data_IF_505905611280
#
_entry.id   IF_505905611280
#
_cell.length_a   1.000
_cell.length_b   1.000
_cell.length_c   1.000
_cell.angle_alpha   90.00
_cell.angle_beta   90.00
_cell.angle_gamma   90.00
#
_symmetry.space_group_name_H-M   'P 1'
#
loop_
_entity.id
_entity.type
_entity.pdbx_description
1 polymer ?
#
# COMPACT_ATOMS: atom_id res chain seq x y z
N UNK A 1 -42.23 -48.98 7.76
CA UNK A 1 -41.10 -49.00 6.94
C UNK A 1 -40.34 -48.10 6.94
N UNK A 2 -39.63 -47.64 7.66
CA UNK A 2 -38.77 -46.42 7.70
C UNK A 2 -37.52 -46.18 6.62
N UNK A 3 -37.34 -45.33 6.34
CA UNK A 3 -36.36 -44.71 4.83
C UNK A 3 -35.64 -43.75 5.41
N UNK A 4 -34.24 -44.05 5.33
CA UNK A 4 -33.63 -43.11 5.37
C UNK A 4 -32.45 -42.89 4.17
N UNK A 5 -32.53 -41.35 4.10
CA UNK A 5 -32.29 -40.51 2.27
C UNK A 5 -30.70 -40.65 2.65
N UNK A 6 -30.05 -41.14 1.42
CA UNK A 6 -28.56 -41.13 1.47
C UNK A 6 -28.04 -39.99 1.00
N UNK A 7 -28.44 -38.97 0.42
CA UNK A 7 -27.79 -38.02 0.22
C UNK A 7 -29.14 -36.66 0.52
N UNK A 8 -28.31 -35.58 0.72
CA UNK A 8 -29.07 -34.07 0.69
C UNK A 8 -29.30 -33.82 -0.67
N UNK A 9 -30.84 -33.13 -0.34
CA UNK A 9 -31.68 -32.76 -1.83
C UNK A 9 -31.80 -33.67 -2.75
N UNK A 10 -32.40 -34.59 -2.60
CA UNK A 10 -32.77 -35.51 -3.66
C UNK A 10 -34.52 -35.90 -3.68
N UNK A 11 -35.25 -36.14 -4.68
CA UNK A 11 -36.23 -36.25 -4.39
C UNK A 11 -36.68 -38.13 -5.09
N UNK A 12 -37.13 -38.49 -4.27
CA UNK A 12 -37.22 -40.32 -4.45
C UNK A 12 -38.86 -40.52 -4.84
N UNK A 13 -39.16 -41.74 -6.06
CA UNK A 13 -40.26 -42.38 -6.19
C UNK A 13 -40.30 -43.93 -5.59
N UNK A 14 -41.04 -44.13 -4.61
CA UNK A 14 -41.44 -45.09 -4.28
C UNK A 14 -42.51 -46.16 -5.13
N UNK A 15 -42.64 -46.84 -6.00
CA UNK A 15 -43.70 -47.64 -6.42
C UNK A 15 -44.24 -48.98 -5.61
N UNK A 16 -45.31 -49.24 -5.18
CA UNK A 16 -45.82 -50.22 -4.90
C UNK A 16 -46.33 -51.29 -6.29
N UNK A 17 -46.11 -52.31 -6.65
CA UNK A 17 -46.66 -52.91 -7.70
C UNK A 17 -47.08 -53.83 -6.72
N UNK A 18 -48.31 -54.84 -7.43
CA UNK A 18 -48.48 -56.11 -7.19
C UNK A 18 -49.08 -56.38 -5.40
N UNK A 19 -49.46 -55.70 -4.67
CA UNK A 19 -49.88 -55.59 -3.66
C UNK A 19 -51.14 -56.52 -3.11
N UNK A 20 -50.67 -57.61 -2.31
CA UNK A 20 -51.78 -58.62 -1.85
C UNK A 20 -51.90 -58.71 -0.26
N UNK A 21 -53.28 -57.96 0.04
CA UNK A 21 -54.20 -57.74 0.93
C UNK A 21 -55.00 -59.26 1.02
N UNK A 22 -54.50 -59.59 2.69
CA UNK A 22 -55.27 -61.46 3.16
C UNK A 22 -56.03 -60.44 4.10
N UNK A 23 -57.28 -60.94 4.20
CA UNK A 23 -58.24 -60.92 5.31
C UNK A 23 -57.98 -62.29 6.35
N UNK A 24 -58.34 -62.03 7.91
CA UNK A 24 -58.49 -63.04 8.57
C UNK A 24 -59.26 -64.19 8.40
N UNK A 25 -59.96 -64.44 7.19
CA UNK A 25 -59.90 -66.03 6.76
C UNK A 25 -59.47 -66.41 5.86
N UNK A 26 -58.15 -65.50 5.43
CA UNK A 26 -57.19 -65.83 4.24
C UNK A 26 -57.70 -65.61 3.01
N UNK A 27 -58.40 -65.16 3.49
CA UNK A 27 -59.33 -64.28 1.22
C UNK A 27 -57.92 -63.48 0.78
N UNK A 28 -57.57 -63.62 -0.19
CA UNK A 28 -56.49 -62.64 -0.76
C UNK A 28 -57.80 -61.54 -1.79
N UNK A 29 -56.86 -60.65 -1.99
CA UNK A 29 -57.56 -59.10 -2.64
C UNK A 29 -56.25 -59.17 -3.27
N UNK A 30 -56.35 -59.19 -4.44
CA UNK A 30 -55.24 -58.40 -5.65
C UNK A 30 -55.21 -57.39 -5.57
N UNK A 31 -54.59 -55.93 -5.59
CA UNK A 31 -54.59 -54.33 -6.04
C UNK A 31 -53.62 -54.53 -7.50
N UNK A 32 -54.53 -54.58 -8.61
CA UNK A 32 -53.84 -53.97 -9.82
C UNK A 32 -53.81 -52.40 -10.07
N UNK A 33 -52.96 -51.78 -9.38
CA UNK A 33 -52.52 -50.61 -9.34
C UNK A 33 -51.31 -50.45 -8.99
N UNK A 34 -50.64 -49.12 -9.46
CA UNK A 34 -49.42 -48.84 -8.80
C UNK A 34 -49.44 -47.69 -8.19
N UNK A 35 -49.04 -47.57 -6.82
CA UNK A 35 -49.00 -46.47 -5.98
C UNK A 35 -47.37 -46.12 -6.10
N UNK A 36 -47.80 -44.31 -6.42
CA UNK A 36 -47.07 -43.69 -6.30
C UNK A 36 -46.29 -42.59 -5.04
N UNK A 37 -45.21 -42.68 -4.01
CA UNK A 37 -45.30 -41.72 -3.24
C UNK A 37 -43.82 -41.03 -3.37
N UNK A 38 -44.17 -39.71 -3.66
CA UNK A 38 -42.74 -38.88 -3.95
C UNK A 38 -42.60 -38.16 -2.85
N UNK A 39 -40.87 -38.91 -2.32
CA UNK A 39 -40.35 -38.49 -0.94
C UNK A 39 -39.64 -37.27 -1.54
N UNK A 40 -40.09 -36.15 -1.14
CA UNK A 40 -38.72 -35.08 -1.67
C UNK A 40 -38.03 -34.56 0.12
N UNK A 41 -36.68 -35.10 -0.01
CA UNK A 41 -35.87 -34.10 1.03
C UNK A 41 -35.70 -32.42 1.14
N UNK A 42 -36.89 -31.91 1.80
CA UNK A 42 -36.62 -30.02 0.96
C UNK A 42 -34.87 -30.31 2.34
N UNK A 43 -33.77 -29.62 1.96
CA UNK A 43 -33.26 -29.34 2.63
C UNK A 43 -34.27 -27.75 3.64
N UNK A 44 -33.91 -28.13 4.87
CA UNK A 44 -34.66 -27.37 5.87
C UNK A 44 -33.60 -26.01 5.78
N UNK A 45 -33.88 -25.24 5.00
CA UNK A 45 -33.04 -23.99 4.74
C UNK A 45 -33.05 -23.83 6.00
N UNK A 46 -31.62 -23.34 6.89
CA UNK A 46 -31.33 -22.57 8.08
C UNK A 46 -31.84 -21.40 8.14
N UNK A 47 -32.26 -20.57 8.34
CA UNK A 47 -32.81 -19.36 9.07
C UNK A 47 -31.11 -18.66 9.15
N UNK A 48 -30.68 -19.10 10.38
CA UNK A 48 -29.60 -18.78 10.93
C UNK A 48 -28.16 -18.52 9.62
N UNK A 49 -28.03 -17.29 9.36
CA UNK A 49 -26.79 -16.83 8.01
C UNK A 49 -25.75 -16.31 8.77
N UNK A 50 -24.58 -17.06 9.31
CA UNK A 50 -23.88 -16.20 9.03
C UNK A 50 -22.82 -15.47 7.95
N UNK A 51 -22.45 -14.26 8.06
CA UNK A 51 -21.65 -13.88 7.13
C UNK A 51 -20.50 -13.31 7.74
N UNK A 52 -19.15 -12.94 6.92
CA UNK A 52 -17.76 -12.37 7.47
C UNK A 52 -17.50 -11.92 6.39
N UNK A 53 -18.06 -10.08 7.01
CA UNK A 53 -17.58 -8.97 5.85
C UNK A 53 -16.66 -8.26 6.45
N UNK A 54 -16.53 -7.66 5.31
CA UNK A 54 -14.93 -6.84 5.50
C UNK A 54 -14.93 -6.01 4.15
N UNK A 55 -13.74 -5.20 3.85
CA UNK A 55 -13.38 -4.46 2.61
C UNK A 55 -13.01 -5.63 1.53
N UNK A 56 -13.49 -5.63 0.55
CA UNK A 56 -13.11 -5.80 -1.00
C UNK A 56 -11.81 -5.91 -1.21
N UNK A 57 -10.85 -4.52 -0.96
CA UNK A 57 -9.97 -4.21 -1.05
C UNK A 57 -9.19 -3.71 0.15
N UNK A 58 -7.95 -3.68 0.33
CA UNK A 58 -6.89 -2.91 1.21
C UNK A 58 -6.02 -2.20 1.18
N UNK A 59 -5.24 -1.79 1.04
CA UNK A 59 -3.69 -1.24 1.02
C UNK A 59 -3.12 -1.69 1.70
N UNK A 60 -1.60 -2.19 1.35
CA UNK A 60 -0.75 -2.99 2.46
C UNK A 60 0.02 -2.13 3.47
N UNK A 61 -0.26 -2.74 4.39
CA UNK A 61 0.46 -1.87 5.75
C UNK A 61 -1.02 -1.56 6.56
N UNK A 62 -2.03 -1.42 5.68
CA UNK A 62 -3.16 -0.93 5.80
C UNK A 62 -3.91 -1.72 7.19
N UNK A 63 -5.05 -1.35 8.45
CA UNK A 63 -5.94 -2.11 9.13
C UNK A 63 -6.81 -1.67 8.76
N UNK A 64 -7.70 -3.11 8.68
CA UNK A 64 -9.10 -2.82 8.35
C UNK A 64 -10.50 -4.11 9.64
N UNK A 65 -11.38 -3.58 9.53
CA UNK A 65 -12.35 -5.26 10.23
C UNK A 65 -12.80 -5.54 9.65
N UNK A 66 -12.87 -6.67 10.04
CA UNK A 66 -13.11 -8.23 9.89
C UNK A 66 -14.72 -8.57 10.52
N UNK A 67 -15.84 -8.39 10.26
CA UNK A 67 -16.72 -8.75 11.62
C UNK A 67 -17.36 -9.44 10.80
N UNK A 68 -18.08 -10.99 11.79
CA UNK A 68 -18.95 -12.17 11.74
C UNK A 68 -20.22 -11.27 12.16
N UNK A 69 -21.20 -11.63 11.22
CA UNK A 69 -22.54 -11.28 11.48
C UNK A 69 -23.43 -12.28 11.26
N UNK A 70 -24.69 -12.40 12.22
CA UNK A 70 -25.66 -13.79 12.17
C UNK A 70 -27.07 -12.87 11.38
N UNK A 71 -27.94 -13.65 10.86
CA UNK A 71 -29.27 -13.20 10.46
C UNK A 71 -30.12 -14.39 10.76
N UNK A 72 -31.13 -13.77 10.34
CA UNK A 72 -32.34 -14.61 10.19
C UNK A 72 -32.15 -15.91 11.63
N UNK A 73 -31.73 -15.31 13.05
CA UNK A 73 -31.71 -16.36 14.26
C UNK A 73 -32.82 -16.18 15.09
N UNK A 74 -32.60 -17.69 14.44
CA UNK A 74 -34.04 -18.88 15.46
C UNK A 74 -34.34 -18.93 17.00
N UNK A 75 -32.58 -18.75 17.32
CA UNK A 75 -32.10 -18.67 18.50
C UNK A 75 -30.92 -19.28 19.03
N UNK A 76 -29.94 -18.62 19.01
CA UNK A 76 -28.96 -19.58 19.80
C UNK A 76 -28.24 -19.46 21.28
N UNK A 77 -27.85 -19.93 21.56
CA UNK A 77 -27.65 -19.87 23.27
C UNK A 77 -25.60 -20.36 23.44
N UNK A 78 -25.51 -21.04 22.44
CA UNK A 78 -23.43 -21.49 22.58
C UNK A 78 -23.18 -21.48 21.40
N UNK A 79 -21.87 -21.55 20.97
CA UNK A 79 -21.27 -21.25 20.07
C UNK A 79 -19.78 -21.33 20.53
N UNK A 80 -18.94 -22.39 19.76
CA UNK A 80 -18.03 -22.50 19.18
C UNK A 80 -17.44 -22.79 17.75
N UNK A 81 -16.33 -21.56 17.31
CA UNK A 81 -16.12 -21.23 16.09
C UNK A 81 -14.72 -20.88 16.22
N UNK A 82 -13.73 -20.84 14.99
CA UNK A 82 -12.91 -20.26 14.65
C UNK A 82 -12.87 -20.01 12.84
N UNK A 83 -12.75 -18.71 12.94
CA UNK A 83 -11.49 -17.91 11.58
C UNK A 83 -10.98 -18.02 11.62
N UNK A 84 -10.41 -18.72 10.07
CA UNK A 84 -9.21 -18.88 9.44
C UNK A 84 -9.47 -18.16 8.36
N UNK A 85 -7.78 -18.24 8.24
CA UNK A 85 -7.37 -16.45 7.42
C UNK A 85 -5.79 -16.73 7.11
N UNK A 86 -5.56 -16.48 5.90
CA UNK A 86 -4.31 -16.30 5.12
C UNK A 86 -3.54 -15.48 6.11
N UNK A 87 -2.78 -16.36 6.88
CA UNK A 87 -1.53 -15.75 7.56
C UNK A 87 -0.05 -15.22 7.05
N UNK A 88 0.31 -15.06 6.18
CA UNK A 88 0.93 -14.66 4.94
C UNK A 88 0.88 -13.47 4.59
N UNK A 89 -0.55 -13.17 4.66
CA UNK A 89 -1.31 -11.85 3.91
C UNK A 89 -1.75 -10.77 5.11
N UNK A 90 -2.37 -11.22 6.38
CA UNK A 90 -3.22 -10.58 7.39
C UNK A 90 -2.75 -10.94 9.18
N UNK A 91 -2.07 -9.82 9.30
CA UNK A 91 -1.83 -10.16 11.09
C UNK A 91 -3.19 -9.85 12.04
N UNK A 92 -3.66 -10.64 12.36
CA UNK A 92 -4.43 -10.05 13.63
C UNK A 92 -3.91 -9.48 14.47
N UNK A 93 -4.89 -7.79 14.96
CA UNK A 93 -4.22 -7.50 15.68
C UNK A 93 -5.41 -7.35 16.82
N UNK A 94 -6.76 -7.01 16.68
CA UNK A 94 -7.34 -7.30 17.80
C UNK A 94 -9.01 -7.97 17.74
N UNK A 95 -9.60 -8.57 18.70
CA UNK A 95 -10.68 -9.58 18.54
C UNK A 95 -11.55 -8.82 19.60
N UNK A 96 -12.91 -8.11 19.52
CA UNK A 96 -13.79 -7.86 20.77
C UNK A 96 -15.87 -8.30 20.27
N UNK A 97 -15.89 -8.44 21.60
CA UNK A 97 -16.91 -8.66 21.20
C UNK A 97 -18.01 -7.81 21.95
N UNK A 98 -17.50 -6.55 22.25
CA UNK A 98 -17.77 -5.52 22.94
C UNK A 98 -19.33 -4.89 22.14
N UNK A 99 -19.40 -4.75 21.13
CA UNK A 99 -20.82 -3.72 20.49
C UNK A 99 -21.51 -5.08 19.71
N UNK A 100 -21.47 -6.08 19.95
CA UNK A 100 -22.45 -7.39 19.36
C UNK A 100 -23.38 -7.85 20.17
N UNK A 101 -24.32 -8.72 19.23
CA UNK A 101 -25.56 -9.35 19.77
C UNK A 101 -25.04 -10.67 21.30
N UNK A 102 -23.49 -10.48 21.58
CA UNK A 102 -23.31 -11.43 22.73
C UNK A 102 -22.78 -10.65 23.68
N UNK A 103 -22.81 -9.33 23.95
CA UNK A 103 -22.19 -8.43 25.01
C UNK A 103 -23.18 -8.78 26.16
N UNK A 104 -23.76 -9.52 26.59
CA UNK A 104 -24.42 -10.05 27.45
C UNK A 104 -23.81 -11.59 27.74
N UNK A 105 -22.93 -11.98 27.09
CA UNK A 105 -23.01 -13.40 27.11
C UNK A 105 -21.63 -13.62 27.58
N UNK A 106 -21.29 -14.85 28.34
CA UNK A 106 -20.02 -15.23 28.67
C UNK A 106 -19.23 -15.40 27.02
N UNK A 107 -17.95 -14.84 26.87
CA UNK A 107 -17.49 -14.72 25.69
C UNK A 107 -15.83 -15.19 25.55
N UNK A 108 -15.18 -15.94 25.26
CA UNK A 108 -13.62 -16.16 24.91
C UNK A 108 -13.32 -15.89 23.70
N UNK A 109 -12.07 -15.24 23.40
CA UNK A 109 -11.14 -15.37 22.13
C UNK A 109 -9.61 -15.75 22.57
N UNK A 110 -9.72 -16.29 21.61
CA UNK A 110 -7.67 -16.72 21.43
C UNK A 110 -7.27 -16.41 20.00
N UNK A 111 -6.12 -15.64 19.59
CA UNK A 111 -5.63 -15.41 18.36
C UNK A 111 -4.10 -15.70 18.91
N UNK A 112 -3.98 -16.81 19.90
CA UNK A 112 -2.04 -17.45 19.38
C UNK A 112 -2.09 -17.97 18.50
N UNK A 113 -3.12 -18.60 18.02
CA UNK A 113 -2.51 -19.39 16.68
C UNK A 113 -2.72 -18.46 15.42
N UNK A 114 -1.46 -18.32 14.46
CA UNK A 114 -1.37 -17.62 13.30
C UNK A 114 -2.39 -18.46 12.40
N UNK A 115 -3.22 -17.75 11.86
CA UNK A 115 -3.92 -17.98 10.51
C UNK A 115 -5.22 -18.07 11.02
N UNK A 116 -5.21 -18.61 12.31
CA UNK A 116 -6.72 -18.95 13.31
C UNK A 116 -6.84 -18.42 14.35
N UNK A 117 -8.20 -17.43 14.59
CA UNK A 117 -8.87 -16.88 15.22
C UNK A 117 -9.94 -17.69 16.01
N UNK A 118 -9.86 -18.23 17.50
CA UNK A 118 -10.90 -19.02 18.09
C UNK A 118 -11.71 -18.11 18.84
N UNK A 119 -12.59 -18.28 19.05
CA UNK A 119 -14.05 -17.57 19.80
C UNK A 119 -14.77 -18.74 19.94
N UNK A 120 -15.82 -18.55 21.17
CA UNK A 120 -17.11 -19.36 21.83
C UNK A 120 -17.60 -17.99 22.82
N UNK A 121 -18.71 -18.57 22.70
CA UNK A 121 -19.47 -17.79 23.76
C UNK A 121 -21.03 -18.79 24.48
N UNK A 122 -21.23 -18.72 25.41
CA UNK A 122 -22.55 -19.18 26.27
C UNK A 122 -23.56 -17.77 26.34
N UNK A 123 -24.68 -18.70 26.23
CA UNK A 123 -25.46 -17.67 27.41
C UNK A 123 -26.22 -18.77 27.86
N UNK A 124 -27.08 -18.18 29.13
CA UNK A 124 -28.59 -19.10 30.06
C UNK A 124 -29.27 -19.39 29.02
N UNK A 125 -30.21 -18.37 28.25
CA UNK A 125 -31.41 -17.80 27.32
C UNK A 125 -30.38 -18.12 25.61
N UNK A 126 -31.72 -18.29 25.01
CA UNK A 126 -31.81 -18.03 24.00
C UNK A 126 -31.53 -16.69 23.25
N UNK A 127 -30.87 -15.98 22.35
CA UNK A 127 -30.53 -14.89 21.35
C UNK A 127 -31.01 -15.33 20.30
N UNK A 128 -31.89 -14.34 20.16
CA UNK A 128 -33.04 -14.17 19.22
C UNK A 128 -32.33 -12.64 18.17
N UNK A 129 -31.61 -12.22 18.69
CA UNK A 129 -31.17 -11.19 18.18
C UNK A 129 -30.35 -11.19 16.99
N UNK A 130 -30.80 -10.58 15.91
CA UNK A 130 -29.60 -10.61 14.16
C UNK A 130 -28.57 -9.57 14.74
N UNK A 131 -27.62 -9.38 14.19
CA UNK A 131 -26.28 -8.46 14.03
C UNK A 131 -24.97 -8.93 14.38
N UNK A 132 -23.95 -8.32 14.77
CA UNK A 132 -22.67 -8.68 14.72
C UNK A 132 -22.23 -9.35 16.36
N UNK A 133 -21.68 -10.51 15.53
CA UNK A 133 -21.36 -11.53 16.39
C UNK A 133 -19.59 -11.45 17.39
N UNK A 134 -18.83 -11.02 16.10
CA UNK A 134 -17.98 -10.50 16.78
C UNK A 134 -16.90 -9.62 15.59
N UNK A 135 -16.35 -8.84 16.37
CA UNK A 135 -15.29 -7.94 15.61
C UNK A 135 -14.12 -8.43 15.95
N UNK A 136 -12.94 -8.24 14.42
CA UNK A 136 -12.00 -8.47 14.27
C UNK A 136 -10.77 -7.39 14.01
N UNK A 137 -10.02 -6.80 13.86
CA UNK A 137 -9.24 -6.28 13.32
C UNK A 137 -7.72 -6.53 12.77
N UNK A 138 -7.72 -7.19 11.56
CA UNK A 138 -6.58 -7.07 10.81
C UNK A 138 -5.58 -5.94 10.17
N UNK A 139 -4.41 -6.24 9.89
CA UNK A 139 -3.19 -5.77 9.07
C UNK A 139 -3.06 -6.42 8.18
N UNK A 140 -2.99 -5.59 6.61
CA UNK A 140 -2.53 -6.42 5.65
C UNK A 140 -0.87 -5.94 5.70
N UNK A 141 -0.21 -7.36 5.66
CA UNK A 141 1.12 -7.28 6.07
C UNK A 141 1.84 -7.67 4.41
N UNK A 142 1.05 -8.18 3.84
CA UNK A 142 1.82 -8.63 2.11
C UNK A 142 1.95 -7.31 1.47
N UNK A 143 3.19 -6.74 0.78
CA UNK A 143 2.99 -5.68 -0.13
C UNK A 143 3.12 -6.53 -1.42
N UNK A 144 2.77 -6.92 -1.81
CA UNK A 144 1.60 -7.49 -3.16
C UNK A 144 0.24 -7.32 -3.84
N UNK A 145 0.04 -7.33 -4.79
CA UNK A 145 -1.45 -7.49 -5.47
C UNK A 145 -1.50 -8.79 -5.27
N UNK A 146 -2.48 -8.98 -3.97
CA UNK A 146 -2.68 -10.41 -3.74
C UNK A 146 -4.13 -10.80 -3.32
N UNK A 147 -4.67 -11.75 -3.15
CA UNK A 147 -6.42 -11.49 -2.12
C UNK A 147 -6.12 -12.60 -1.12
N UNK A 148 -6.09 -12.76 -0.31
CA UNK A 148 -6.47 -13.86 0.83
C UNK A 148 -8.03 -13.91 1.11
N UNK A 149 -8.11 -15.06 2.09
CA UNK A 149 -9.60 -15.15 2.48
C UNK A 149 -9.48 -15.33 3.73
N UNK A 150 -11.11 -15.28 4.05
CA UNK A 150 -11.49 -15.30 5.84
C UNK A 150 -12.86 -16.56 5.62
N UNK A 151 -12.58 -17.41 6.21
CA UNK A 151 -13.37 -18.09 6.36
C UNK A 151 -13.81 -18.98 7.58
N UNK A 152 -15.41 -18.69 8.18
CA UNK A 152 -15.54 -19.14 9.66
C UNK A 152 -15.91 -20.83 8.99
N UNK A 153 -15.39 -21.54 10.40
CA UNK A 153 -15.69 -22.50 10.77
C UNK A 153 -16.52 -22.34 12.06
N UNK A 154 -17.86 -23.37 11.75
CA UNK A 154 -18.57 -23.34 13.19
C UNK A 154 -18.26 -24.68 13.79
N UNK A 155 -17.46 -25.14 14.86
CA UNK A 155 -17.56 -26.40 15.31
C UNK A 155 -18.53 -27.08 16.38
N UNK A 156 -19.58 -26.15 16.64
CA UNK A 156 -20.63 -26.60 17.52
C UNK A 156 -21.64 -25.28 17.39
N UNK A 157 -22.71 -24.94 17.04
CA UNK A 157 -24.11 -24.29 17.82
C UNK A 157 -25.47 -24.58 18.29
N UNK A 158 -25.42 -24.30 19.18
CA UNK A 158 -26.72 -24.87 20.06
C UNK A 158 -27.71 -23.81 20.45
N UNK A 159 -28.72 -24.14 20.64
CA UNK A 159 -29.79 -23.19 21.56
C UNK A 159 -29.59 -23.80 23.17
N UNK A 160 -30.93 -23.03 23.78
CA UNK A 160 -30.66 -23.10 25.05
C UNK A 160 -30.72 -24.95 25.89
N UNK A 161 -31.80 -25.22 24.72
CA UNK A 161 -32.24 -26.53 25.30
C UNK A 161 -30.78 -27.44 24.64
N UNK A 162 -29.70 -27.38 24.15
CA UNK A 162 -28.21 -27.89 23.55
C UNK A 162 -28.84 -28.48 22.33
N UNK A 163 -29.83 -28.20 21.71
CA UNK A 163 -30.18 -28.58 20.93
C UNK A 163 -29.08 -27.98 19.20
N UNK A 164 -28.72 -28.93 18.83
CA UNK A 164 -27.92 -28.49 17.25
C UNK A 164 -28.59 -27.58 16.70
N UNK A 165 -27.89 -26.49 16.22
CA UNK A 165 -28.66 -25.72 15.29
C UNK A 165 -27.94 -25.59 13.80
N UNK A 166 -28.68 -25.58 12.66
CA UNK A 166 -28.35 -25.43 11.29
C UNK A 166 -27.76 -24.06 11.18
N UNK A 167 -27.01 -24.41 10.27
CA UNK A 167 -26.37 -22.64 9.53
C UNK A 167 -26.21 -22.72 8.30
N UNK A 168 -26.17 -21.62 7.53
CA UNK A 168 -25.14 -21.22 6.47
C UNK A 168 -24.07 -20.49 6.59
N UNK A 169 -23.37 -20.09 5.69
CA UNK A 169 -22.13 -19.63 5.56
C UNK A 169 -21.76 -18.89 4.43
N UNK A 170 -21.45 -17.40 4.59
CA UNK A 170 -21.03 -16.49 3.52
C UNK A 170 -19.63 -16.22 4.14
N UNK A 171 -18.81 -16.65 3.19
CA UNK A 171 -17.20 -15.96 3.65
C UNK A 171 -16.70 -14.98 2.95
N UNK A 172 -15.20 -14.07 3.68
CA UNK A 172 -14.79 -12.75 2.88
C UNK A 172 -13.54 -13.24 2.22
N UNK A 173 -13.52 -12.58 0.72
CA UNK A 173 -11.98 -12.23 0.32
C UNK A 173 -11.90 -11.10 -0.15
N UNK A 174 -10.86 -10.62 0.66
CA UNK A 174 -10.12 -9.05 0.69
C UNK A 174 -8.86 -9.43 -0.57
N UNK A 175 -8.97 -8.29 -1.32
CA UNK A 175 -7.96 -7.93 -2.04
C UNK A 175 -6.65 -7.30 -1.66
N UNK A 176 -5.62 -7.38 -1.19
CA UNK A 176 -4.28 -6.25 -0.69
C UNK A 176 -3.92 -5.91 -2.10
N UNK A 177 -3.80 -4.57 -2.22
CA UNK A 177 -3.26 -4.03 -3.33
C UNK A 177 -1.95 -3.39 -2.90
N UNK A 178 -0.49 -3.88 -3.77
CA UNK A 178 0.73 -3.19 -3.46
C UNK A 178 0.80 -1.87 -3.26
N UNK A 179 1.72 -1.37 -2.38
CA UNK A 179 2.01 0.57 -2.55
C UNK A 179 3.22 0.19 -2.57
N UNK A 180 3.64 1.47 -3.03
CA UNK A 180 5.19 2.00 -2.75
C UNK A 180 5.47 2.34 -1.59
N UNK A 181 6.34 1.54 -1.20
CA UNK A 181 7.27 2.27 0.19
C UNK A 181 8.46 3.35 -0.68
N UNK A 182 8.06 4.55 -0.65
CA UNK A 182 9.17 5.42 -1.03
C UNK A 182 10.17 5.89 -0.37
N UNK A 183 11.06 5.16 -0.98
CA UNK A 183 12.90 5.69 -0.76
C UNK A 183 13.32 6.37 -1.71
N UNK A 184 13.47 8.11 -1.27
CA UNK A 184 13.33 9.01 -2.82
C UNK A 184 15.31 9.32 -2.27
N UNK A 185 15.82 9.06 -3.42
CA UNK A 185 17.35 9.27 -3.39
C UNK A 185 17.59 10.14 -4.36
N UNK A 186 18.26 10.83 -3.81
CA UNK A 186 18.90 12.62 -4.55
C UNK A 186 19.48 13.43 -3.99
N UNK A 187 19.37 14.70 -4.19
CA UNK A 187 19.03 15.43 -5.68
C UNK A 187 19.71 14.76 -6.72
N UNK A 188 18.91 14.92 -7.94
CA UNK A 188 19.94 15.75 -9.24
C UNK A 188 19.54 16.52 -9.74
N UNK A 189 20.56 17.51 -9.73
CA UNK A 189 20.04 18.94 -10.32
C UNK A 189 20.23 19.30 -11.68
N UNK A 190 18.86 19.47 -12.49
CA UNK A 190 18.47 19.47 -13.34
C UNK A 190 18.86 20.89 -14.15
N UNK A 191 19.66 21.58 -14.23
CA UNK A 191 19.42 22.61 -14.52
C UNK A 191 19.10 23.33 -15.79
N UNK A 192 18.49 24.33 -16.56
CA UNK A 192 18.33 24.92 -17.88
C UNK A 192 19.93 25.25 -18.52
N UNK A 193 19.86 25.41 -20.05
CA UNK A 193 21.35 25.01 -21.03
C UNK A 193 22.00 26.64 -20.33
N UNK A 194 21.07 27.83 -19.84
CA UNK A 194 21.58 29.05 -19.61
C UNK A 194 21.84 29.48 -18.40
N UNK A 195 21.60 28.12 -17.19
CA UNK A 195 21.71 28.33 -16.00
C UNK A 195 20.94 29.52 -15.37
N UNK A 196 19.66 29.66 -16.30
CA UNK A 196 18.70 30.75 -15.48
C UNK A 196 17.29 29.65 -14.94
N UNK A 197 17.25 28.78 -14.75
CA UNK A 197 16.53 27.74 -14.21
C UNK A 197 17.15 26.71 -13.45
N UNK A 198 17.10 26.07 -12.40
CA UNK A 198 17.18 24.70 -11.47
C UNK A 198 16.14 23.87 -10.88
N UNK A 199 16.09 22.75 -10.80
CA UNK A 199 15.20 21.78 -10.64
C UNK A 199 15.72 20.42 -9.91
N UNK A 200 15.90 20.79 -8.20
CA UNK A 200 16.01 19.35 -8.00
C UNK A 200 15.24 18.11 -8.10
N UNK A 201 15.90 17.19 -8.45
CA UNK A 201 14.75 15.62 -8.76
C UNK A 201 15.63 14.79 -8.00
N UNK A 202 14.54 14.37 -7.14
CA UNK A 202 14.43 13.03 -6.23
C UNK A 202 13.69 11.88 -6.91
N UNK A 203 14.64 11.29 -6.92
CA UNK A 203 13.68 9.86 -7.99
C UNK A 203 13.35 8.50 -6.44
N UNK A 204 12.44 7.73 -6.17
CA UNK A 204 12.21 6.88 -5.94
C UNK A 204 12.76 5.44 -6.38
N UNK A 205 13.71 5.18 -5.26
CA UNK A 205 15.00 3.88 -5.64
C UNK A 205 14.09 3.02 -6.36
N UNK A 206 12.69 2.58 -5.94
CA UNK A 206 11.66 1.40 -5.78
C UNK A 206 11.13 1.24 -7.12
N UNK A 207 10.89 2.61 -7.73
CA UNK A 207 9.96 3.23 -8.82
C UNK A 207 10.64 4.26 -9.67
N UNK A 208 11.17 4.67 -10.99
CA UNK A 208 11.74 5.14 -11.15
C UNK A 208 10.49 6.31 -11.81
N UNK A 209 9.47 5.70 -12.02
CA UNK A 209 8.68 6.84 -12.31
C UNK A 209 7.73 7.70 -11.09
N UNK A 210 8.20 7.38 -10.23
CA UNK A 210 7.93 8.11 -8.73
C UNK A 210 8.77 9.16 -8.89
N UNK A 211 8.85 10.61 -9.14
CA UNK A 211 9.90 11.41 -8.76
C UNK A 211 9.39 12.80 -8.16
N UNK A 212 10.00 13.27 -7.11
CA UNK A 212 9.31 14.72 -6.77
C UNK A 212 10.66 15.44 -7.60
N UNK A 213 9.76 16.68 -7.53
CA UNK A 213 10.65 17.89 -8.61
C UNK A 213 10.43 18.91 -7.31
N UNK A 214 11.61 19.59 -6.94
CA UNK A 214 11.97 20.92 -6.54
C UNK A 214 12.41 22.24 -6.99
N UNK A 215 11.55 22.89 -7.14
CA UNK A 215 12.09 24.21 -8.16
C UNK A 215 13.23 24.69 -6.97
N UNK A 216 14.21 25.48 -7.64
CA UNK A 216 15.49 26.23 -6.94
C UNK A 216 15.26 27.54 -7.25
N UNK A 217 15.56 28.53 -6.34
CA UNK A 217 15.79 29.53 -6.60
C UNK A 217 17.61 29.60 -7.14
N UNK A 218 17.94 30.83 -8.53
CA UNK A 218 18.97 31.25 -9.23
C UNK A 218 19.41 31.82 -8.23
N UNK A 219 20.55 32.04 -8.06
CA UNK A 219 21.22 33.36 -7.76
C UNK A 219 22.63 33.44 -8.57
N UNK A 220 22.70 34.50 -9.40
CA UNK A 220 23.88 34.82 -10.43
C UNK A 220 25.23 35.53 -9.40
N UNK A 221 26.02 35.40 -9.46
CA UNK A 221 26.94 36.31 -9.29
C UNK A 221 28.27 36.02 -10.50
N UNK A 222 28.82 37.47 -10.85
CA UNK A 222 29.61 37.56 -11.99
C UNK A 222 30.95 38.43 -11.43
N UNK A 223 32.52 37.99 -11.50
CA UNK A 223 33.77 38.08 -11.61
C UNK A 223 34.09 39.06 -12.83
N UNK A 224 34.57 39.77 -12.84
CA UNK A 224 35.05 39.90 -14.40
C UNK A 224 36.56 39.87 -14.78
N UNK A 225 37.09 39.41 -16.09
CA UNK A 225 38.41 39.21 -16.13
C UNK A 225 39.32 40.17 -16.01
N UNK A 226 40.44 40.05 -15.47
CA UNK A 226 41.66 41.16 -15.80
C UNK A 226 42.39 40.56 -16.70
N UNK A 227 43.38 41.34 -16.85
CA UNK A 227 44.17 41.51 -18.16
C UNK A 227 45.24 39.97 -17.80
N UNK A 228 45.17 39.39 -16.61
CA UNK A 228 45.96 38.46 -16.27
C UNK A 228 45.14 37.06 -16.08
N UNK A 229 44.10 37.49 -14.84
CA UNK A 229 43.34 36.82 -14.20
C UNK A 229 42.46 36.47 -14.63
N UNK A 230 41.66 35.13 -15.13
CA UNK A 230 40.19 34.73 -15.25
C UNK A 230 39.48 35.21 -14.18
N UNK A 231 38.12 35.82 -14.87
CA UNK A 231 37.20 36.30 -14.50
C UNK A 231 35.97 34.81 -14.56
N UNK A 232 35.14 34.72 -13.14
CA UNK A 232 34.17 33.90 -13.65
C UNK A 232 32.71 34.51 -13.36
N UNK A 233 31.47 33.44 -13.77
CA UNK A 233 30.27 33.43 -13.62
C UNK A 233 29.81 32.40 -12.69
N UNK A 234 29.24 32.49 -11.66
CA UNK A 234 29.34 31.56 -10.69
C UNK A 234 27.05 31.56 -10.53
N UNK A 235 26.76 30.56 -10.82
CA UNK A 235 25.14 30.26 -10.87
C UNK A 235 25.04 29.25 -9.53
N UNK A 236 23.99 29.89 -8.35
CA UNK A 236 23.53 29.21 -7.09
C UNK A 236 22.55 28.65 -7.25
N UNK A 237 22.11 27.60 -7.30
CA UNK A 237 20.38 27.18 -7.31
C UNK A 237 20.50 26.64 -5.47
N UNK A 238 19.42 27.45 -4.70
CA UNK A 238 18.78 26.76 -3.67
C UNK A 238 17.07 26.70 -3.69
N UNK A 239 17.05 25.19 -3.31
CA UNK A 239 15.70 24.94 -2.81
C UNK A 239 15.36 24.72 -0.99
N UNK A 240 14.27 24.29 -1.11
CA UNK A 240 13.97 23.15 0.35
C UNK A 240 13.26 22.42 -0.11
N UNK A 241 13.96 20.96 0.57
CA UNK A 241 13.30 19.81 0.52
C UNK A 241 13.50 19.21 2.19
N UNK A 242 12.09 18.63 2.63
CA UNK A 242 11.75 18.50 3.71
C UNK A 242 12.30 19.07 5.30
N UNK A 243 12.12 20.33 5.02
CA UNK A 243 12.74 21.47 5.68
C UNK A 243 14.17 22.09 5.97
N UNK A 244 14.92 21.01 4.53
CA UNK A 244 16.72 21.03 4.47
C UNK A 244 16.57 21.75 3.46
N UNK A 245 17.50 22.93 3.46
CA UNK A 245 17.95 23.42 2.31
C UNK A 245 19.04 22.32 1.64
N UNK A 246 18.96 22.74 0.29
CA UNK A 246 19.84 22.02 -0.61
C UNK A 246 20.17 23.00 -1.45
N UNK A 247 21.56 22.94 -1.94
CA UNK A 247 22.34 23.75 -2.93
C UNK A 247 23.27 23.16 -3.95
N UNK A 248 23.17 23.74 -5.35
CA UNK A 248 24.22 22.78 -6.10
C UNK A 248 24.71 24.53 -7.03
N UNK A 249 26.12 24.24 -7.47
CA UNK A 249 26.42 25.55 -7.99
C UNK A 249 27.36 25.01 -9.40
N UNK A 250 27.04 25.81 -10.09
CA UNK A 250 27.90 25.62 -11.52
C UNK A 250 28.78 27.16 -11.97
N UNK A 251 29.91 27.02 -12.42
CA UNK A 251 30.88 28.11 -12.89
C UNK A 251 31.15 28.40 -13.98
N UNK A 252 31.11 29.42 -14.80
CA UNK A 252 31.69 29.37 -16.15
C UNK A 252 32.55 30.13 -16.10
N UNK A 253 33.95 30.24 -16.99
CA UNK A 253 35.45 30.73 -16.62
C UNK A 253 34.75 32.19 -17.37
N UNK A 254 35.24 33.23 -17.23
CA UNK A 254 35.63 34.20 -18.49
C UNK A 254 37.35 34.81 -19.02
N UNK A 255 37.40 34.22 -20.22
CA UNK A 255 38.76 34.38 -19.73
C UNK A 255 39.93 35.60 -20.04
N UNK A 256 41.13 35.29 -19.13
CA UNK A 256 41.81 36.98 -18.85
C UNK A 256 42.01 37.54 -20.46
N UNK A 257 41.93 38.73 -20.48
CA UNK A 257 41.60 39.38 -21.50
C UNK A 257 43.00 39.47 -22.50
N UNK A 258 44.07 39.54 -21.83
CA UNK A 258 45.16 39.67 -21.65
C UNK A 258 45.77 40.95 -21.99
N UNK A 259 47.00 41.43 -22.32
CA UNK A 259 47.30 42.72 -22.37
C UNK A 259 47.38 43.37 -23.76
N UNK A 260 46.87 44.50 -23.81
CA UNK A 260 46.46 45.54 -24.67
C UNK A 260 47.65 46.21 -25.07
N UNK A 261 48.38 46.70 -26.15
CA UNK A 261 49.53 47.06 -26.03
C UNK A 261 49.28 48.58 -26.45
N UNK A 262 50.49 49.93 -25.60
CA UNK A 262 49.39 50.86 -25.67
C UNK A 262 50.80 51.61 -26.64
N UNK A 263 51.07 52.96 -27.12
CA UNK A 263 51.91 53.81 -27.22
C UNK A 263 53.07 53.31 -26.94
N UNK A 264 54.05 53.82 -27.94
CA UNK A 264 55.50 53.50 -26.87
C UNK A 264 55.94 55.30 -26.22
N UNK A 265 56.39 54.78 -25.28
CA UNK A 265 56.62 56.32 -24.22
C UNK A 265 58.29 56.19 -24.06
N UNK A 266 58.83 57.33 -24.16
CA UNK A 266 60.38 57.71 -23.62
C UNK A 266 60.59 57.91 -22.60
N UNK A 267 61.29 57.16 -21.53
CA UNK A 267 61.22 57.25 -20.45
C UNK A 267 63.00 57.61 -20.08
N UNK A 268 63.72 57.99 -18.84
CA UNK A 268 65.08 57.70 -18.97
C UNK A 268 66.17 58.43 -19.31
N UNK A 269 65.19 59.41 -20.41
CA UNK A 269 66.31 59.98 -21.36
C UNK A 269 66.80 61.06 -20.85
N UNK A 270 68.68 60.49 -21.50
CA UNK A 270 69.55 61.74 -20.65
C UNK A 270 69.96 62.56 -22.00
N UNK A 271 70.21 63.43 -21.78
CA UNK A 271 71.32 64.62 -23.11
C UNK A 271 72.48 64.07 -24.01
N UNK A 272 72.63 64.30 -24.90
CA UNK A 272 74.35 63.44 -25.10
C UNK A 272 74.79 64.90 -24.90
N UNK A 273 76.51 64.87 -23.98
CA UNK A 273 77.02 65.73 -24.37
C UNK A 273 78.53 65.68 -25.52
N UNK A 274 79.25 66.00 -25.13
CA UNK A 274 80.46 65.90 -26.43
C UNK A 274 81.42 65.12 -26.15
N UNK A 275 81.39 64.45 -24.80
CA UNK A 275 81.98 63.50 -24.44
C UNK A 275 81.09 61.98 -24.60
N UNK A 276 79.83 61.88 -24.20
CA UNK A 276 79.09 61.08 -24.21
C UNK A 276 77.83 60.99 -24.57
N UNK A 277 77.24 60.11 -25.30
CA UNK A 277 76.24 59.41 -26.13
C UNK A 277 74.94 59.52 -25.24
N UNK A 278 73.88 60.00 -26.24
CA UNK A 278 72.40 60.03 -25.07
C UNK A 278 71.92 58.77 -25.02
N UNK A 279 70.90 58.12 -24.13
CA UNK A 279 69.99 57.32 -23.97
C UNK A 279 68.77 57.57 -23.69
N UNK A 280 68.08 56.39 -24.29
CA UNK A 280 66.25 56.87 -23.20
C UNK A 280 66.18 55.02 -23.81
N UNK A 281 65.18 54.89 -22.72
CA UNK A 281 63.89 53.93 -22.58
C UNK A 281 63.01 53.86 -23.30
N UNK A 282 62.56 53.16 -24.50
CA UNK A 282 61.64 52.87 -25.14
C UNK A 282 60.70 51.74 -24.30
N UNK A 283 59.50 52.48 -23.47
CA UNK A 283 58.71 51.35 -22.57
C UNK A 283 57.27 51.38 -23.49
N UNK A 284 56.78 49.87 -23.60
CA UNK A 284 55.61 49.67 -23.97
C UNK A 284 54.49 49.52 -22.56
N UNK A 285 53.72 49.97 -22.32
CA UNK A 285 52.44 50.11 -21.03
C UNK A 285 51.30 49.28 -21.93
N UNK A 286 50.39 48.32 -21.03
CA UNK A 286 48.99 47.53 -21.25
C UNK A 286 48.28 49.44 -20.91
N UNK A 287 47.57 49.55 -22.14
CA UNK A 287 46.52 50.49 -22.03
C UNK A 287 45.41 50.02 -20.84
N UNK A 288 44.85 49.12 -20.47
CA UNK A 288 43.91 48.30 -19.00
C UNK A 288 44.29 48.78 -18.28
N UNK A 289 45.35 47.90 -18.08
CA UNK A 289 46.27 47.59 -16.42
C UNK A 289 47.32 48.74 -16.16
N UNK A 290 48.12 49.09 -16.79
CA UNK A 290 49.12 49.81 -17.35
C UNK A 290 50.42 49.15 -16.59
N UNK A 291 50.47 47.87 -16.85
CA UNK A 291 51.97 46.92 -16.37
C UNK A 291 52.27 47.21 -17.63
N UNK A 292 53.83 47.52 -17.54
CA UNK A 292 55.03 47.59 -18.12
C UNK A 292 55.41 46.05 -19.30
N UNK A 293 54.71 46.01 -20.61
CA UNK A 293 55.21 44.95 -21.75
C UNK A 293 56.30 44.61 -21.80
N UNK A 294 57.49 45.96 -22.29
CA UNK A 294 58.67 45.91 -22.73
C UNK A 294 59.53 47.53 -22.54
N UNK A 295 60.57 47.02 -22.40
CA UNK A 295 61.71 48.07 -22.64
C UNK A 295 62.80 47.91 -22.98
N UNK A 296 62.80 49.04 -24.34
CA UNK A 296 64.19 49.17 -24.57
C UNK A 296 64.93 49.84 -24.32
N UNK A 297 65.70 49.85 -23.81
CA UNK A 297 67.19 51.05 -23.74
C UNK A 297 68.20 51.25 -24.84
#
# INVERSE_FOLDING_TARGET
MEFIPLEKSTSSNISLSDVTITNEQLQECTFDGSYEATISTSEQQSDNLFTVNGLDSIDSQETFDVTINLAGNSGIASMTAYLEYDKDIFEIQDASFSDGILKNSFTNVSTSTKGKVKFAFMSTDDIKADGQVIKLTFKAIKNENVSGKFQLVVDELTDSNATKQEYNIADLTTKVNKICIHNYIGPDFQWSDDYSTCKAVYTCEYNREHVIKVDCDVETTRTEATCEEDGNITHTATGIYNDQKITDVQKETIPAKGHVKGEVKIENATESTCEKGGSYDEVVYCTVCNKELSRNT
#
